data_IF_419713270798
#
_entry.id   IF_419713270798
#
_cell.length_a   1.000
_cell.length_b   1.000
_cell.length_c   1.000
_cell.angle_alpha   90.00
_cell.angle_beta   90.00
_cell.angle_gamma   90.00
#
_symmetry.space_group_name_H-M   'P 1'
#
loop_
_entity.id
_entity.type
_entity.pdbx_description
1 polymer ?
#
# COMPACT_ATOMS: atom_id res chain seq x y z
N UNK A 1 9.77 -15.05 -2.42
CA UNK A 1 9.91 -13.63 -2.08
C UNK A 1 11.48 -13.07 -1.85
N UNK A 2 12.07 -11.95 -2.39
CA UNK A 2 13.51 -11.91 -2.01
C UNK A 2 13.58 -11.34 -0.76
N UNK A 3 13.71 -11.46 0.07
CA UNK A 3 14.33 -11.00 1.60
C UNK A 3 14.61 -9.61 1.44
N UNK A 4 14.09 -8.76 2.68
CA UNK A 4 14.61 -7.53 2.67
C UNK A 4 15.64 -7.75 3.56
N UNK A 5 16.90 -6.98 3.07
CA UNK A 5 18.14 -7.11 3.87
C UNK A 5 17.97 -5.96 4.54
N UNK A 6 17.96 -4.86 4.47
CA UNK A 6 17.56 -3.06 5.35
C UNK A 6 16.60 -2.66 4.80
N UNK A 7 16.14 -1.51 5.32
CA UNK A 7 14.88 -0.49 5.11
C UNK A 7 15.15 0.63 6.06
N UNK A 8 14.90 1.79 5.19
CA UNK A 8 14.10 2.83 6.36
C UNK A 8 13.15 3.71 5.95
N UNK A 9 11.76 3.77 6.33
CA UNK A 9 10.42 4.81 5.98
C UNK A 9 10.72 6.17 6.75
N UNK A 10 11.92 6.47 7.34
CA UNK A 10 12.37 7.82 7.87
C UNK A 10 14.03 8.58 7.11
N UNK A 11 13.65 9.26 6.38
CA UNK A 11 14.74 9.63 5.37
C UNK A 11 15.85 10.72 6.49
N UNK A 12 15.09 11.52 7.14
CA UNK A 12 15.86 12.39 8.25
C UNK A 12 16.54 11.41 9.36
N UNK A 13 15.80 10.44 9.66
CA UNK A 13 16.71 9.83 10.48
C UNK A 13 17.48 8.84 10.26
N UNK A 14 18.00 9.20 8.69
CA UNK A 14 18.69 7.65 8.15
C UNK A 14 19.81 8.61 7.72
N UNK A 15 21.43 8.27 7.48
CA UNK A 15 22.44 8.39 6.78
C UNK A 15 22.32 8.49 4.87
N UNK A 16 21.25 8.28 4.53
CA UNK A 16 20.92 8.04 3.14
C UNK A 16 20.22 9.18 2.58
N UNK A 17 19.47 10.15 3.90
CA UNK A 17 18.50 11.45 3.54
C UNK A 17 17.46 11.11 2.27
N UNK A 18 17.15 9.93 2.60
CA UNK A 18 15.74 9.15 1.64
C UNK A 18 15.55 7.80 2.11
N UNK A 19 13.84 7.70 1.70
CA UNK A 19 13.50 6.48 2.44
C UNK A 19 13.95 5.50 1.28
N UNK A 20 14.46 3.80 1.80
CA UNK A 20 14.61 2.99 0.95
C UNK A 20 14.48 1.44 1.36
N UNK A 21 14.62 0.73 0.50
CA UNK A 21 14.51 -0.65 0.60
C UNK A 21 15.34 -1.29 -0.15
N UNK A 22 16.38 -2.30 0.93
CA UNK A 22 17.52 -3.00 -0.26
C UNK A 22 16.65 -4.35 0.00
N UNK A 23 16.81 -5.08 -0.89
CA UNK A 23 16.71 -6.61 -1.11
C UNK A 23 17.49 -7.70 -1.44
N UNK A 24 17.78 -8.40 -1.37
CA UNK A 24 18.34 -9.68 -2.45
C UNK A 24 17.44 -9.41 -3.87
N UNK A 25 18.55 -9.42 -4.72
CA UNK A 25 18.68 -9.41 -5.98
C UNK A 25 18.02 -10.97 -6.50
N UNK A 26 16.41 -10.79 -6.99
CA UNK A 26 15.82 -12.11 -7.67
C UNK A 26 16.82 -12.66 -8.63
N UNK A 27 17.17 -13.87 -8.86
CA UNK A 27 17.86 -14.58 -9.80
C UNK A 27 16.87 -14.75 -10.90
N UNK A 28 16.39 -14.52 -11.77
CA UNK A 28 15.87 -14.67 -13.21
C UNK A 28 15.58 -13.93 -14.30
N UNK A 29 14.89 -13.85 -15.36
CA UNK A 29 14.95 -13.09 -16.62
C UNK A 29 13.73 -12.28 -16.42
N UNK A 30 13.23 -11.04 -17.05
CA UNK A 30 12.63 -10.05 -17.00
C UNK A 30 11.16 -10.39 -17.76
N UNK A 31 10.18 -10.89 -17.28
CA UNK A 31 9.21 -11.46 -18.35
C UNK A 31 8.78 -11.19 -19.44
N UNK A 32 9.12 -10.15 -19.65
CA UNK A 32 8.94 -9.35 -21.02
C UNK A 32 9.80 -9.49 -22.26
N UNK A 33 11.22 -10.16 -21.44
CA UNK A 33 12.16 -10.85 -22.23
C UNK A 33 11.75 -12.35 -23.22
N UNK A 34 10.87 -12.79 -22.19
CA UNK A 34 11.16 -14.38 -22.35
C UNK A 34 9.67 -14.41 -22.80
N UNK A 35 8.16 -13.62 -22.67
CA UNK A 35 6.82 -13.67 -23.22
C UNK A 35 6.93 -14.01 -24.41
N UNK A 36 7.64 -13.31 -25.28
CA UNK A 36 7.24 -13.84 -26.87
C UNK A 36 7.18 -15.27 -27.27
N UNK A 37 8.38 -15.66 -26.56
CA UNK A 37 9.06 -17.00 -27.18
C UNK A 37 8.53 -17.96 -26.03
N UNK A 38 7.13 -17.90 -24.91
CA UNK A 38 7.07 -18.82 -23.96
C UNK A 38 5.72 -19.54 -24.74
N UNK A 39 5.21 -20.66 -24.94
CA UNK A 39 4.66 -21.42 -24.97
C UNK A 39 3.40 -21.18 -24.45
N UNK A 40 2.14 -21.58 -25.07
CA UNK A 40 0.73 -21.02 -24.45
C UNK A 40 0.55 -21.24 -22.74
N UNK A 41 0.35 -23.00 -23.15
CA UNK A 41 0.79 -23.60 -21.44
C UNK A 41 1.61 -22.96 -20.78
N UNK A 42 2.53 -22.35 -20.74
CA UNK A 42 3.62 -21.45 -19.55
C UNK A 42 2.98 -20.47 -19.49
N UNK A 43 2.50 -19.32 -20.51
CA UNK A 43 1.43 -18.40 -20.20
C UNK A 43 0.60 -18.32 -19.57
N UNK A 44 -0.25 -19.70 -19.70
CA UNK A 44 -1.67 -19.81 -18.83
C UNK A 44 -1.27 -20.12 -17.30
N UNK A 45 -0.10 -21.53 -17.30
CA UNK A 45 0.03 -21.22 -15.73
C UNK A 45 0.69 -20.23 -15.34
N UNK A 46 0.56 -19.30 -15.50
CA UNK A 46 1.66 -18.04 -15.33
C UNK A 46 0.35 -17.31 -14.84
N UNK A 47 -0.64 -17.09 -15.55
CA UNK A 47 -1.92 -16.36 -15.77
C UNK A 47 -2.20 -16.98 -14.54
N UNK A 48 -2.92 -18.34 -14.36
CA UNK A 48 -3.08 -18.94 -13.34
C UNK A 48 -2.92 -18.56 -12.08
N UNK A 49 -1.24 -18.49 -12.12
CA UNK A 49 -0.91 -18.10 -10.78
C UNK A 49 -0.89 -16.73 -10.53
N UNK A 50 -0.64 -15.60 -11.36
CA UNK A 50 -1.46 -13.84 -11.15
C UNK A 50 -2.93 -14.53 -10.03
N UNK A 51 -3.45 -14.77 -10.78
CA UNK A 51 -4.69 -14.70 -10.66
C UNK A 51 -5.43 -15.53 -9.20
N UNK A 52 -4.23 -16.69 -8.71
CA UNK A 52 -4.18 -17.00 -7.51
C UNK A 52 -4.11 -15.74 -6.62
N UNK A 53 -2.60 -14.95 -6.68
CA UNK A 53 -2.57 -14.02 -6.10
C UNK A 53 -3.73 -13.19 -6.04
N UNK A 54 -3.90 -12.71 -6.96
CA UNK A 54 -5.31 -11.55 -7.08
C UNK A 54 -6.48 -12.18 -5.91
N UNK A 55 -7.18 -13.33 -6.23
CA UNK A 55 -7.67 -13.72 -5.87
C UNK A 55 -7.74 -13.81 -3.82
N UNK A 56 -6.46 -13.84 -3.80
CA UNK A 56 -6.17 -14.14 -2.19
C UNK A 56 -5.98 -12.27 -1.50
N UNK A 57 -5.61 -11.37 -2.52
CA UNK A 57 -5.71 -9.93 -2.20
C UNK A 57 -7.17 -9.80 -2.12
N UNK A 58 -8.13 -10.04 -3.27
CA UNK A 58 -9.12 -9.59 -2.70
C UNK A 58 -10.14 -10.14 -1.81
N UNK A 59 -9.66 -11.37 -1.38
CA UNK A 59 -10.18 -11.55 -0.04
C UNK A 59 -9.97 -11.05 1.07
N UNK A 60 -9.19 -10.11 0.92
CA UNK A 60 -8.45 -9.20 2.69
C UNK A 60 -9.49 -7.68 2.08
N UNK A 61 -10.20 -7.27 3.03
CA UNK A 61 -11.17 -6.21 2.94
C UNK A 61 -10.53 -5.30 4.05
N UNK A 62 -10.53 -3.83 3.85
CA UNK A 62 -10.22 -2.95 4.49
C UNK A 62 -11.50 -2.50 4.75
N UNK A 63 -11.39 -1.73 6.07
CA UNK A 63 -12.39 -0.38 6.51
C UNK A 63 -12.78 0.51 5.92
N UNK A 64 -11.18 0.97 5.19
CA UNK A 64 -10.70 2.89 4.72
C UNK A 64 -10.12 2.46 3.74
N UNK A 65 -10.17 3.37 2.89
CA UNK A 65 -9.09 3.59 1.89
C UNK A 65 -8.39 4.41 2.35
N UNK A 66 -6.94 4.38 1.65
CA UNK A 66 -6.02 5.33 1.78
C UNK A 66 -4.34 4.21 2.19
N UNK A 67 -3.92 4.80 2.20
CA UNK A 67 -2.41 3.86 2.53
C UNK A 67 -2.11 3.38 3.67
N UNK A 68 -1.23 2.24 3.58
CA UNK A 68 -0.47 1.36 5.00
C UNK A 68 0.66 2.22 5.03
N UNK A 69 0.19 2.69 6.10
CA UNK A 69 1.62 2.67 7.57
C UNK A 69 1.75 2.05 8.55
N UNK A 70 2.90 2.16 9.24
CA UNK A 70 3.17 1.61 10.69
C UNK A 70 2.38 2.83 11.93
N UNK A 71 1.74 2.18 12.67
CA UNK A 71 1.27 2.34 13.67
C UNK A 71 2.15 3.65 14.24
N UNK A 72 3.07 3.15 14.72
CA UNK A 72 4.41 4.23 15.49
C UNK A 72 4.80 5.73 14.59
N UNK A 73 4.39 5.30 13.04
CA UNK A 73 5.05 6.59 12.72
C UNK A 73 3.60 7.42 12.32
N UNK A 74 2.78 6.78 12.61
CA UNK A 74 1.45 7.51 12.50
C UNK A 74 1.17 9.06 13.95
N UNK A 75 0.95 10.15 14.20
CA UNK A 75 0.92 11.32 15.07
C UNK A 75 -0.34 10.83 15.73
N UNK A 76 -1.15 10.84 15.25
CA UNK A 76 -2.75 10.33 15.13
C UNK A 76 -2.98 8.77 14.98
N UNK A 77 -3.38 8.11 15.92
CA UNK A 77 -3.97 7.09 15.72
C UNK A 77 -5.40 7.40 15.38
N UNK A 78 -5.75 7.06 14.03
CA UNK A 78 -6.99 7.31 13.55
C UNK A 78 -7.21 5.75 13.16
N UNK A 79 -8.05 5.13 14.29
CA UNK A 79 -9.04 4.19 14.75
C UNK A 79 -8.38 3.27 13.66
N UNK A 80 -6.99 2.14 13.65
CA UNK A 80 -7.16 1.43 12.37
C UNK A 80 -7.87 -0.54 12.92
N UNK A 81 -9.18 0.14 12.56
CA UNK A 81 -10.28 -1.56 12.75
C UNK A 81 -9.40 -1.94 10.97
N UNK A 82 -8.36 -2.80 10.76
CA UNK A 82 -8.01 -3.40 9.93
C UNK A 82 -8.29 -5.03 10.16
N UNK A 83 -9.79 -4.45 9.20
CA UNK A 83 -10.39 -5.82 8.27
C UNK A 83 -11.37 -6.96 9.44
N UNK A 84 -12.74 -6.99 9.03
CA UNK A 84 -13.54 -8.04 9.22
C UNK A 84 -13.29 -8.60 8.16
N UNK A 85 -12.56 -9.86 7.72
CA UNK A 85 -12.19 -10.74 6.70
C UNK A 85 -11.92 -11.97 7.21
N UNK A 86 -12.36 -12.78 6.29
CA UNK A 86 -11.79 -14.24 6.64
C UNK A 86 -10.54 -14.61 7.46
N UNK A 87 -9.42 -13.78 7.07
CA UNK A 87 -8.09 -14.01 7.52
C UNK A 87 -7.54 -12.63 8.31
N UNK A 88 -7.42 -12.93 9.59
CA UNK A 88 -6.63 -12.03 10.20
C UNK A 88 -5.22 -11.63 10.12
N UNK A 89 -4.86 -10.44 9.90
CA UNK A 89 -3.70 -10.31 9.11
C UNK A 89 -2.77 -9.92 9.98
N UNK A 90 -1.28 -11.38 10.37
CA UNK A 90 -0.79 -11.26 11.42
C UNK A 90 -0.17 -9.88 11.74
N UNK A 91 -0.46 -9.48 12.77
CA UNK A 91 0.42 -8.21 13.78
C UNK A 91 -0.58 -7.04 12.64
N UNK A 92 -1.73 -6.91 12.77
CA UNK A 92 -2.37 -5.91 12.16
C UNK A 92 -2.29 -4.66 13.21
N UNK A 93 -2.51 -4.82 14.77
CA UNK A 93 -2.05 -3.95 15.15
C UNK A 93 -0.75 -2.52 14.95
N UNK A 94 0.29 -3.48 14.26
CA UNK A 94 1.32 -2.63 13.54
C UNK A 94 1.18 -1.48 12.45
N UNK A 95 -0.38 -2.06 12.42
CA UNK A 95 0.06 -1.57 10.74
C UNK A 95 -1.30 -0.11 11.31
N UNK A 96 -1.68 0.76 10.57
CA UNK A 96 -2.59 1.56 10.11
C UNK A 96 -2.50 2.19 8.76
N UNK A 97 -3.93 2.46 8.44
CA UNK A 97 -4.61 3.37 7.09
C UNK A 97 -4.76 4.64 7.51
N UNK A 98 -3.53 4.93 6.66
CA UNK A 98 -3.45 6.73 6.53
C UNK A 98 -3.24 7.61 5.41
N UNK A 99 -3.04 8.65 5.03
CA UNK A 99 -3.46 9.65 3.70
C UNK A 99 -3.11 8.66 3.23
N UNK A 100 -3.93 8.76 2.09
CA UNK A 100 -3.22 8.46 0.70
C UNK A 100 -1.84 8.78 -0.26
N UNK A 101 -1.08 7.77 -0.57
CA UNK A 101 0.37 8.42 -1.19
C UNK A 101 -0.08 7.89 -2.72
N UNK A 102 -1.11 8.01 -3.43
CA UNK A 102 -1.84 7.88 -4.81
C UNK A 102 -0.85 9.07 -5.22
N UNK A 103 -0.30 8.73 -6.68
CA UNK A 103 0.24 9.16 -7.85
C UNK A 103 -0.10 10.67 -7.88
N UNK A 104 -1.92 10.25 -7.66
CA UNK A 104 -2.56 11.51 -8.20
C UNK A 104 -2.92 12.66 -7.24
N UNK A 105 -2.46 12.22 -6.22
CA UNK A 105 -2.18 13.34 -4.88
C UNK A 105 -0.68 14.13 -4.55
N UNK A 106 0.48 13.08 -5.62
CA UNK A 106 1.23 13.58 -5.34
C UNK A 106 2.13 13.81 -6.39
N UNK A 107 2.02 13.66 -7.78
CA UNK A 107 2.33 14.01 -8.41
C UNK A 107 2.26 15.85 -8.96
N UNK A 108 2.60 16.48 -10.24
CA UNK A 108 2.64 17.45 -10.55
C UNK A 108 2.49 19.01 -9.28
N UNK A 109 3.42 18.81 -8.53
CA UNK A 109 3.32 19.60 -7.54
C UNK A 109 2.39 19.97 -6.28
N UNK A 110 1.21 18.33 -6.73
CA UNK A 110 -0.25 18.19 -5.56
C UNK A 110 0.49 18.20 -4.04
N UNK A 111 1.36 17.57 -3.83
CA UNK A 111 1.87 17.19 -2.92
C UNK A 111 1.95 18.37 -1.69
N UNK A 112 2.02 19.57 -2.23
CA UNK A 112 2.33 21.23 -1.86
C UNK A 112 1.09 21.68 -1.71
N UNK A 113 -0.14 21.18 -1.99
CA UNK A 113 -1.59 20.98 -1.91
C UNK A 113 -2.01 21.03 -0.02
N UNK A 114 -2.41 21.73 0.05
CA UNK A 114 -3.70 21.29 1.59
C UNK A 114 -4.48 21.31 1.37
N UNK A 115 -5.26 19.37 1.26
CA UNK A 115 -6.16 19.48 1.02
C UNK A 115 -6.08 17.56 1.96
N UNK A 116 -7.40 16.95 2.08
CA UNK A 116 -7.58 15.88 2.81
C UNK A 116 -6.82 14.92 1.89
N UNK A 117 -6.54 13.82 1.94
CA UNK A 117 -5.94 12.67 1.37
C UNK A 117 -6.55 11.57 2.14
N UNK A 118 -7.38 11.57 3.12
CA UNK A 118 -7.98 10.28 3.96
C UNK A 118 -7.26 10.39 4.91
N UNK A 119 -7.41 9.06 5.57
CA UNK A 119 -8.55 7.90 5.21
C UNK A 119 -9.52 7.86 5.07
N UNK A 120 -10.67 7.35 4.13
CA UNK A 120 -11.41 7.89 3.60
C UNK A 120 -12.48 6.68 3.56
N UNK A 121 -13.67 6.82 4.05
CA UNK A 121 -14.56 5.60 3.95
C UNK A 121 -15.29 4.87 2.94
N UNK A 122 -15.22 5.88 1.66
CA UNK A 122 -15.81 5.62 0.26
C UNK A 122 -14.77 5.92 -0.78
N UNK A 123 -14.41 5.46 -1.84
CA UNK A 123 -14.25 5.62 -2.96
C UNK A 123 -14.03 6.83 -3.83
N UNK A 124 -15.32 7.64 -2.86
CA UNK A 124 -15.96 9.21 -4.32
C UNK A 124 -14.67 9.91 -3.88
N UNK A 125 -14.33 10.36 -4.81
CA UNK A 125 -12.92 11.48 -5.87
C UNK A 125 -13.35 12.64 -4.66
N UNK A 126 -12.49 13.15 -3.69
CA UNK A 126 -12.03 13.98 -3.12
C UNK A 126 -13.00 15.77 -3.42
N UNK A 127 -14.48 15.74 -4.03
CA UNK A 127 -15.23 16.88 -4.61
C UNK A 127 -16.22 16.67 -3.44
N UNK A 128 -16.49 16.07 -2.65
CA UNK A 128 -17.08 16.37 -1.66
C UNK A 128 -16.97 15.52 -0.29
N UNK A 129 -17.10 16.90 0.77
CA UNK A 129 -16.52 16.50 2.16
C UNK A 129 -16.74 15.41 2.68
N UNK A 130 -16.62 13.83 2.38
CA UNK A 130 -16.84 12.90 3.07
C UNK A 130 -15.56 12.05 3.74
N UNK A 131 -14.73 12.42 3.80
CA UNK A 131 -13.87 12.58 4.43
C UNK A 131 -14.16 13.01 6.16
N UNK A 132 -13.70 12.00 6.55
CA UNK A 132 -14.19 12.17 8.24
C UNK A 132 -12.96 12.98 8.59
N UNK A 133 -13.04 14.39 8.78
CA UNK A 133 -12.50 14.57 10.11
C UNK A 133 -13.26 14.46 11.19
N UNK A 134 -12.62 13.72 12.38
CA UNK A 134 -13.51 13.49 13.71
C UNK A 134 -12.83 14.38 14.24
N UNK A 135 -14.12 15.21 14.30
CA UNK A 135 -14.17 16.39 15.08
C UNK A 135 -14.76 15.87 16.46
N UNK A 136 -14.17 15.27 16.94
CA UNK A 136 -14.28 15.15 18.98
C UNK A 136 -12.95 16.13 19.08
N UNK A 137 -13.21 16.92 19.31
CA UNK A 137 -12.62 17.90 19.76
C UNK A 137 -13.47 19.15 20.95
N UNK A 138 -14.22 18.31 22.15
CA UNK A 138 -14.32 18.73 23.62
C UNK A 138 -13.59 18.30 24.66
#
# INVERSE_FOLDING_TARGET
MPKVLAWSSRAEENLVGAEYIIMEKVAGVQLSKVWPTMGIRERFELVKSISGYQKSWMSTSFTKYGSLYYSSDMEYSYGCDLVKGSMSIPNHHRFAVGPSTGREFLDDGRIALDFDRGPCMTLNLPLEDNCLRDHSRE
#
